data_IF_451946641713
#
_entry.id   IF_451946641713
#
_cell.length_a   1.000
_cell.length_b   1.000
_cell.length_c   1.000
_cell.angle_alpha   90.00
_cell.angle_beta   90.00
_cell.angle_gamma   90.00
#
_symmetry.space_group_name_H-M   'P 1'
#
loop_
_entity.id
_entity.type
_entity.pdbx_description
1 polymer ?
#
# COMPACT_ATOMS: atom_id res chain seq x y z
N UNK A 1 -14.68 -50.96 6.86
CA UNK A 1 -14.49 -49.30 6.63
C UNK A 1 -15.51 -48.66 5.16
N UNK A 2 -15.38 -47.16 5.14
CA UNK A 2 -15.70 -47.18 4.30
C UNK A 2 -15.39 -47.12 2.77
N UNK A 3 -14.09 -47.28 2.65
CA UNK A 3 -12.97 -47.63 1.04
C UNK A 3 -13.57 -49.02 0.54
N UNK A 4 -13.30 -50.28 1.79
CA UNK A 4 -13.79 -51.31 1.32
C UNK A 4 -15.30 -51.28 0.84
N UNK A 5 -16.10 -50.82 1.52
CA UNK A 5 -17.33 -51.04 0.56
C UNK A 5 -17.57 -50.47 -0.36
N UNK A 6 -16.84 -48.78 -0.61
CA UNK A 6 -16.65 -48.75 -2.58
C UNK A 6 -15.74 -49.57 -2.76
N UNK A 7 -15.15 -50.09 -2.67
CA UNK A 7 -14.24 -51.40 -3.60
C UNK A 7 -14.61 -52.67 -3.79
N UNK A 8 -16.09 -52.77 -3.52
CA UNK A 8 -17.02 -53.77 -4.03
C UNK A 8 -17.94 -53.63 -4.58
N UNK A 9 -18.13 -51.62 -4.96
CA UNK A 9 -19.33 -51.66 -6.30
C UNK A 9 -19.14 -50.91 -7.26
N UNK A 10 -17.78 -50.37 -7.26
CA UNK A 10 -17.13 -49.25 -8.19
C UNK A 10 -15.54 -50.12 -9.01
N UNK A 11 -15.98 -50.71 -10.48
CA UNK A 11 -15.15 -50.74 -10.64
C UNK A 11 -13.20 -49.89 -10.86
N UNK A 12 -13.19 -49.98 -9.64
CA UNK A 12 -11.84 -49.00 -9.10
C UNK A 12 -10.57 -49.19 -10.45
N UNK A 13 -9.89 -50.24 -10.97
CA UNK A 13 -8.96 -50.69 -12.01
C UNK A 13 -9.34 -49.62 -13.07
N UNK A 14 -10.90 -49.69 -13.30
CA UNK A 14 -11.23 -49.01 -15.17
C UNK A 14 -11.21 -47.91 -14.71
N UNK A 15 -11.51 -47.59 -13.44
CA UNK A 15 -11.73 -45.58 -12.91
C UNK A 15 -10.42 -44.87 -12.98
N UNK A 16 -9.37 -45.74 -12.21
CA UNK A 16 -8.57 -45.34 -11.81
C UNK A 16 -7.41 -44.17 -12.79
N UNK A 17 -7.62 -45.07 -14.16
CA UNK A 17 -7.22 -43.78 -15.12
C UNK A 17 -7.54 -42.37 -15.37
N UNK A 18 -9.16 -42.96 -15.75
CA UNK A 18 -9.89 -41.27 -16.20
C UNK A 18 -9.82 -40.68 -14.77
N UNK A 19 -10.15 -41.31 -13.52
CA UNK A 19 -9.73 -40.00 -12.32
C UNK A 19 -8.17 -39.31 -12.20
N UNK A 20 -7.74 -40.32 -12.62
CA UNK A 20 -6.13 -39.53 -12.48
C UNK A 20 -6.11 -38.23 -13.23
N UNK A 21 -6.62 -38.48 -14.84
CA UNK A 21 -6.76 -37.67 -15.85
C UNK A 21 -7.29 -36.47 -15.09
N UNK A 22 -8.66 -36.89 -14.36
CA UNK A 22 -9.46 -35.32 -14.48
C UNK A 22 -9.28 -35.29 -13.33
N UNK A 23 -8.03 -35.73 -12.06
CA UNK A 23 -7.77 -34.97 -10.95
C UNK A 23 -6.67 -33.90 -11.61
N UNK A 24 -5.59 -34.60 -12.42
CA UNK A 24 -4.24 -33.74 -13.14
C UNK A 24 -4.87 -32.76 -14.31
N UNK A 25 -5.96 -32.81 -14.77
CA UNK A 25 -6.82 -31.55 -15.45
C UNK A 25 -7.21 -30.85 -14.73
N UNK A 26 -8.05 -30.73 -13.22
CA UNK A 26 -8.50 -29.66 -12.25
C UNK A 26 -7.53 -29.19 -11.49
N UNK A 27 -6.46 -29.91 -11.36
CA UNK A 27 -5.36 -29.35 -10.62
C UNK A 27 -4.35 -28.35 -11.93
N UNK A 28 -4.21 -29.08 -12.96
CA UNK A 28 -3.75 -27.92 -13.51
C UNK A 28 -4.40 -26.78 -14.37
N UNK A 29 -5.67 -26.95 -14.26
CA UNK A 29 -6.57 -25.73 -14.44
C UNK A 29 -6.59 -25.05 -13.12
N UNK A 30 -6.72 -25.72 -11.93
CA UNK A 30 -6.58 -24.60 -10.80
C UNK A 30 -5.31 -23.82 -11.06
N UNK A 31 -4.00 -24.35 -10.79
CA UNK A 31 -2.86 -23.79 -10.95
C UNK A 31 -3.16 -21.94 -12.31
N UNK A 32 -3.57 -22.91 -12.98
CA UNK A 32 -3.74 -21.59 -14.24
C UNK A 32 -4.64 -20.77 -14.04
N UNK A 33 -5.54 -20.81 -13.28
CA UNK A 33 -6.45 -19.88 -12.93
C UNK A 33 -6.07 -18.67 -11.57
N UNK A 34 -5.34 -19.22 -10.95
CA UNK A 34 -4.88 -19.03 -9.76
C UNK A 34 -4.72 -17.33 -9.95
N UNK A 35 -3.62 -16.85 -11.06
CA UNK A 35 -3.43 -15.61 -11.09
C UNK A 35 -4.67 -14.65 -11.25
N UNK A 36 -5.96 -14.80 -11.69
CA UNK A 36 -7.17 -14.44 -12.11
C UNK A 36 -7.72 -14.16 -10.64
N UNK A 37 -7.48 -15.40 -9.59
CA UNK A 37 -8.36 -15.68 -8.64
C UNK A 37 -8.33 -14.76 -7.23
N UNK A 38 -8.99 -15.07 -6.40
CA UNK A 38 -8.53 -13.85 -5.36
C UNK A 38 -7.37 -15.02 -4.20
N UNK A 39 -7.11 -16.13 -4.69
CA UNK A 39 -6.10 -16.76 -3.98
C UNK A 39 -4.75 -16.15 -4.46
N UNK A 40 -4.26 -15.58 -5.30
CA UNK A 40 -3.24 -14.79 -5.93
C UNK A 40 -2.77 -14.06 -4.71
N UNK A 41 -2.97 -13.52 -3.49
CA UNK A 41 -2.42 -13.32 -2.62
C UNK A 41 -1.71 -13.67 -1.54
N UNK A 42 -1.86 -14.95 -1.48
CA UNK A 42 -1.20 -15.75 -0.63
C UNK A 42 0.27 -16.01 -1.56
N UNK A 43 0.11 -16.66 -2.82
CA UNK A 43 2.32 -16.42 -3.34
C UNK A 43 2.88 -15.46 -3.02
N UNK A 44 1.77 -14.09 -3.67
CA UNK A 44 2.87 -12.94 -3.45
C UNK A 44 2.70 -12.62 -2.07
N UNK A 45 1.95 -12.65 -1.34
CA UNK A 45 2.44 -12.38 0.27
C UNK A 45 3.43 -13.03 0.85
N UNK A 46 3.85 -14.80 0.24
CA UNK A 46 4.60 -15.22 0.63
C UNK A 46 6.23 -14.66 -0.18
N UNK A 47 6.20 -14.19 -1.44
CA UNK A 47 7.28 -13.42 -1.89
C UNK A 47 7.78 -11.91 -1.18
N UNK A 48 6.46 -11.39 -1.17
CA UNK A 48 6.47 -10.52 -0.05
C UNK A 48 7.29 -10.13 0.99
N UNK A 49 6.89 -11.88 1.66
CA UNK A 49 7.68 -11.49 3.19
C UNK A 49 9.44 -11.74 2.91
N UNK A 50 9.59 -12.58 1.68
CA UNK A 50 10.75 -13.00 1.46
C UNK A 50 12.02 -11.84 1.34
N UNK A 51 11.10 -10.95 0.37
CA UNK A 51 11.84 -9.78 -0.14
C UNK A 51 12.24 -9.03 1.10
N UNK A 52 10.97 -8.66 1.66
CA UNK A 52 11.17 -7.49 2.91
C UNK A 52 12.35 -8.62 3.85
N UNK A 53 12.61 -9.79 3.92
CA UNK A 53 13.58 -10.18 4.68
C UNK A 53 15.07 -10.26 4.30
N UNK A 54 15.17 -9.55 2.80
CA UNK A 54 16.45 -9.60 1.86
C UNK A 54 16.78 -8.24 2.29
N UNK A 55 16.05 -7.32 2.79
CA UNK A 55 16.15 -5.82 3.02
C UNK A 55 15.45 -4.80 1.40
N UNK A 56 14.76 -5.72 0.83
CA UNK A 56 13.91 -4.85 -0.78
C UNK A 56 13.70 -3.89 0.62
N UNK A 57 13.21 -2.48 -0.11
CA UNK A 57 12.60 -1.21 0.10
C UNK A 57 12.10 -1.34 -0.69
N UNK A 58 10.83 -0.02 -0.52
CA UNK A 58 10.00 0.53 -0.88
C UNK A 58 10.68 1.53 -1.69
N UNK A 59 10.77 1.66 -2.65
CA UNK A 59 10.68 3.40 -3.53
C UNK A 59 10.76 4.44 -3.56
N UNK A 60 11.05 5.45 -3.91
CA UNK A 60 9.93 6.34 -4.59
C UNK A 60 9.55 6.38 -5.41
N UNK A 61 9.42 5.77 -6.41
CA UNK A 61 8.80 5.41 -7.61
C UNK A 61 7.92 3.79 -7.75
N UNK A 62 7.00 3.95 -8.20
CA UNK A 62 5.87 3.23 -8.14
C UNK A 62 6.86 1.65 -8.89
N UNK A 63 6.94 0.75 -8.56
CA UNK A 63 7.73 -0.81 -9.05
C UNK A 63 7.26 -2.06 -9.08
N UNK A 64 8.29 -2.93 -9.64
CA UNK A 64 7.68 -5.01 -9.57
C UNK A 64 7.47 -4.87 -7.59
N UNK A 65 8.36 -4.12 -6.81
CA UNK A 65 8.23 -4.73 -5.16
C UNK A 65 6.81 -3.67 -5.05
N UNK A 66 6.43 -2.82 -5.71
CA UNK A 66 5.17 -2.30 -5.74
C UNK A 66 3.86 -2.82 -5.55
N UNK A 67 4.23 -3.69 -7.05
CA UNK A 67 3.36 -4.34 -7.14
C UNK A 67 3.34 -5.77 -6.82
N UNK A 68 4.09 -6.55 -6.43
CA UNK A 68 3.95 -7.19 -5.57
C UNK A 68 2.87 -7.35 -4.13
N UNK A 69 3.57 -5.88 -3.35
CA UNK A 69 2.72 -5.21 -2.32
C UNK A 69 1.12 -5.05 -2.68
N UNK A 70 1.26 -4.66 -3.93
CA UNK A 70 -0.75 -4.37 -4.35
C UNK A 70 -1.42 -5.98 -4.41
N UNK A 71 -0.96 -7.02 -4.74
CA UNK A 71 -0.96 -8.32 -4.85
C UNK A 71 -1.29 -9.11 -3.43
N UNK A 72 -0.71 -8.64 -3.18
CA UNK A 72 -0.27 -9.60 -1.59
C UNK A 72 -1.43 -9.15 -0.50
N UNK A 73 -2.03 -8.08 -0.79
CA UNK A 73 -3.08 -8.00 0.19
C UNK A 73 -4.50 -8.41 -0.46
N UNK A 74 -4.89 -9.19 0.88
CA UNK A 74 -6.08 -9.96 1.03
C UNK A 74 -7.08 -9.40 0.86
N UNK A 75 -7.40 -8.14 1.11
CA UNK A 75 -8.58 -7.66 1.76
C UNK A 75 -9.77 -7.79 3.00
N UNK A 76 -8.84 -7.98 3.56
CA UNK A 76 -9.43 -8.11 5.10
C UNK A 76 -10.11 -7.22 5.28
N UNK A 77 -10.23 -5.96 5.13
CA UNK A 77 -11.08 -4.67 5.41
C UNK A 77 -10.38 -4.22 6.91
N UNK A 78 -9.61 -4.69 7.36
CA UNK A 78 -9.19 -3.89 8.82
C UNK A 78 -8.88 -2.41 8.37
N UNK A 79 -8.21 -2.02 7.84
CA UNK A 79 -7.93 -0.60 7.24
C UNK A 79 -9.21 0.42 7.11
N UNK A 80 -10.12 -0.02 6.43
CA UNK A 80 -11.50 0.42 6.56
C UNK A 80 -11.81 0.88 7.97
N UNK A 81 -11.84 0.09 8.75
CA UNK A 81 -12.50 0.42 10.44
C UNK A 81 -11.29 1.24 10.77
N UNK A 82 -10.01 1.49 11.03
CA UNK A 82 -8.77 2.30 11.25
C UNK A 82 -8.77 3.44 10.60
N UNK A 83 -9.87 3.89 9.09
CA UNK A 83 -9.52 4.96 8.55
C UNK A 83 -10.29 6.18 9.15
N UNK A 84 -9.20 7.45 9.37
CA UNK A 84 -10.03 8.27 10.38
C UNK A 84 -11.16 9.17 9.30
N UNK A 85 -11.50 8.85 7.45
CA UNK A 85 -12.42 8.92 6.87
C UNK A 85 -13.68 8.56 6.36
N UNK A 86 -13.43 7.23 7.33
CA UNK A 86 -14.75 6.59 7.35
C UNK A 86 -15.28 6.75 8.76
N UNK A 87 -14.33 6.65 9.72
CA UNK A 87 -15.04 6.98 11.20
C UNK A 87 -15.51 7.92 11.54
N UNK A 88 -14.71 9.49 10.79
CA UNK A 88 -15.34 10.71 11.48
C UNK A 88 -16.10 11.47 10.33
N UNK A 89 -15.95 11.09 9.28
CA UNK A 89 -16.81 11.98 8.19
C UNK A 89 -17.31 10.79 7.36
N UNK A 90 -17.58 9.50 7.30
CA UNK A 90 -18.48 8.83 6.79
C UNK A 90 -17.84 8.39 5.00
N UNK A 91 -16.49 9.46 4.54
CA UNK A 91 -16.08 9.09 3.39
C UNK A 91 -15.95 7.67 3.13
N UNK A 92 -16.62 7.11 2.46
CA UNK A 92 -16.30 6.04 1.97
C UNK A 92 -15.57 5.40 0.29
N UNK A 93 -14.93 4.64 0.29
CA UNK A 93 -13.95 4.19 -1.29
C UNK A 93 -12.49 4.75 -0.83
N UNK A 94 -11.95 5.93 -0.17
CA UNK A 94 -10.97 6.72 -0.39
C UNK A 94 -9.95 5.25 0.53
N UNK A 95 -10.21 4.46 1.24
CA UNK A 95 -10.00 3.26 1.97
C UNK A 95 -8.56 2.95 1.34
N UNK A 96 -7.67 2.23 1.85
CA UNK A 96 -6.58 1.35 1.11
C UNK A 96 -6.86 0.02 0.58
N UNK A 97 -8.12 -0.30 0.96
CA UNK A 97 -8.39 -2.17 0.09
C UNK A 97 -9.07 -1.56 -1.09
N UNK A 98 -9.96 -0.49 -1.03
CA UNK A 98 -10.56 0.33 -2.73
C UNK A 98 -9.58 1.12 -3.18
N UNK A 99 -8.45 1.33 -3.15
CA UNK A 99 -7.33 1.92 -3.80
C UNK A 99 -6.62 0.73 -4.34
N UNK A 100 -6.22 -0.34 -3.37
CA UNK A 100 -5.18 -1.09 -4.24
C UNK A 100 -6.31 -2.44 -5.11
N UNK A 101 -7.55 -2.65 -4.47
CA UNK A 101 -8.34 -3.03 -5.86
C UNK A 101 -8.31 -2.26 -7.39
N UNK A 102 -8.71 -1.57 -7.05
CA UNK A 102 -8.48 -0.33 -8.18
C UNK A 102 -6.83 -0.55 -9.10
N UNK A 103 -6.01 -0.42 -8.75
CA UNK A 103 -5.03 -0.32 -9.27
C UNK A 103 -4.83 -1.90 -9.41
N UNK A 104 -4.95 -3.18 -8.89
CA UNK A 104 -4.58 -4.30 -9.13
C UNK A 104 -5.48 -4.64 -10.46
N UNK A 105 -6.69 -3.92 -10.60
CA UNK A 105 -8.08 -4.12 -11.73
C UNK A 105 -7.33 -3.12 -12.87
N UNK A 106 -6.69 -2.37 -12.99
CA UNK A 106 -6.12 -1.28 -13.82
C UNK A 106 -7.31 -0.23 -14.10
N UNK A 107 -8.41 0.03 -12.66
CA UNK A 107 -8.93 1.06 -12.75
C UNK A 107 -9.12 2.35 -12.48
N UNK A 108 -9.38 3.16 -12.43
CA UNK A 108 -8.96 4.47 -12.47
C UNK A 108 -9.31 4.80 -10.90
N UNK A 109 -8.30 5.27 -10.57
CA UNK A 109 -8.04 5.87 -8.52
C UNK A 109 -7.21 6.99 -8.74
N UNK A 110 -7.70 8.03 -9.37
CA UNK A 110 -7.42 9.48 -9.19
C UNK A 110 -7.47 9.74 -7.92
N UNK A 111 -9.17 10.04 -7.47
CA UNK A 111 -9.71 10.37 -6.56
C UNK A 111 -9.28 9.27 -5.20
N UNK A 112 -9.04 8.12 -4.99
CA UNK A 112 -8.64 7.31 -3.91
C UNK A 112 -7.71 7.83 -3.66
N UNK A 113 -6.37 8.20 -4.32
CA UNK A 113 -5.05 8.63 -4.32
C UNK A 113 -5.71 9.93 -3.94
N UNK A 114 -5.70 10.90 -3.92
CA UNK A 114 -6.07 12.42 -3.34
C UNK A 114 -6.41 12.42 -2.47
N UNK A 115 -7.86 12.21 -1.72
CA UNK A 115 -8.59 12.24 -1.04
C UNK A 115 -7.91 11.80 0.26
N UNK A 116 -6.72 10.79 0.13
CA UNK A 116 -6.46 10.47 1.42
C UNK A 116 -4.98 11.49 2.30
N UNK A 117 -5.44 11.20 3.44
CA UNK A 117 -4.82 12.40 4.71
C UNK A 117 -3.39 11.97 4.83
N UNK A 118 -3.19 10.41 4.24
CA UNK A 118 -1.92 10.14 4.37
C UNK A 118 -1.32 9.68 5.75
N UNK A 119 -2.39 9.97 7.04
CA UNK A 119 -1.79 9.58 8.26
C UNK A 119 -0.94 8.36 8.45
N UNK A 120 -1.33 7.15 7.84
CA UNK A 120 -0.27 6.47 8.24
C UNK A 120 -0.95 5.18 9.40
N UNK A 121 -2.34 5.53 9.77
CA UNK A 121 -3.15 4.24 10.75
C UNK A 121 -3.14 3.41 9.86
N UNK A 122 -4.01 2.91 8.91
CA UNK A 122 -3.42 1.45 7.96
C UNK A 122 -2.89 0.84 7.74
N UNK A 123 -1.63 1.83 7.73
CA UNK A 123 -0.13 0.40 7.40
C UNK A 123 0.06 0.04 8.95
N UNK A 124 0.20 0.36 9.71
CA UNK A 124 0.35 -0.27 11.42
C UNK A 124 -0.65 -1.32 11.78
N UNK A 125 -1.98 -1.12 10.97
CA UNK A 125 -2.90 -1.95 11.15
C UNK A 125 -2.96 -2.77 10.21
N UNK A 126 -2.27 -2.72 8.85
CA UNK A 126 -2.30 -4.02 7.98
C UNK A 126 -2.03 -5.21 8.42
N UNK A 127 -2.27 -6.74 8.49
CA UNK A 127 -1.53 -7.68 9.22
C UNK A 127 -0.54 -7.68 8.23
N UNK A 128 -0.33 -7.68 6.71
CA UNK A 128 0.66 -8.17 5.62
C UNK A 128 1.49 -7.01 5.86
N UNK A 129 1.53 -5.72 6.48
CA UNK A 129 2.41 -4.70 6.29
C UNK A 129 2.87 -4.07 4.91
N UNK A 130 1.61 -4.21 4.35
CA UNK A 130 1.95 -3.44 3.30
C UNK A 130 1.99 -1.83 3.42
N UNK A 131 3.30 -1.42 2.59
CA UNK A 131 3.58 0.29 2.73
C UNK A 131 2.66 0.79 2.08
N UNK A 132 1.37 1.46 2.52
CA UNK A 132 0.25 1.79 1.35
C UNK A 132 0.34 3.24 1.40
N UNK A 133 1.07 3.97 2.52
CA UNK A 133 1.30 5.62 1.55
C UNK A 133 2.36 5.42 0.95
N UNK A 134 3.32 5.04 1.18
CA UNK A 134 4.55 4.83 -0.28
C UNK A 134 3.96 4.72 -1.36
N UNK A 135 3.24 3.55 -1.98
CA UNK A 135 2.22 2.86 -3.00
C UNK A 135 1.57 4.23 -3.54
N UNK A 136 0.83 4.75 -2.10
CA UNK A 136 0.15 6.09 -2.97
C UNK A 136 1.09 7.30 -3.32
N UNK A 137 1.80 7.85 -2.26
CA UNK A 137 2.94 8.73 -2.76
C UNK A 137 3.63 8.92 -4.21
N UNK A 138 3.90 7.35 -4.67
CA UNK A 138 4.33 7.09 -5.57
C UNK A 138 3.46 7.21 -6.69
N UNK A 139 2.21 7.16 -6.51
CA UNK A 139 0.95 6.94 -7.46
C UNK A 139 0.78 8.82 -8.07
N UNK A 140 0.64 9.50 -6.57
CA UNK A 140 -0.29 11.20 -7.11
C UNK A 140 0.72 11.75 -8.41
N UNK A 141 2.12 11.80 -8.33
CA UNK A 141 2.65 12.70 -9.32
C UNK A 141 2.28 12.40 -10.82
N UNK A 142 1.59 11.27 -10.47
CA UNK A 142 0.83 10.63 -12.35
C UNK A 142 -0.31 11.49 -12.59
N UNK A 143 -1.19 11.62 -11.40
CA UNK A 143 -2.59 12.06 -11.07
C UNK A 143 -2.53 13.44 -11.11
N UNK A 144 -1.51 14.15 -10.32
CA UNK A 144 -1.56 15.64 -10.17
C UNK A 144 -0.66 16.34 -11.83
N UNK A 145 -0.07 15.38 -12.66
CA UNK A 145 1.00 16.03 -13.31
C UNK A 145 1.85 16.99 -12.50
N UNK A 146 2.14 16.95 -11.19
CA UNK A 146 2.91 17.76 -10.60
C UNK A 146 4.07 17.04 -11.04
N UNK A 147 5.38 17.87 -11.92
CA UNK A 147 6.44 17.77 -12.11
C UNK A 147 6.94 17.95 -10.87
N UNK A 148 8.46 17.51 -10.66
CA UNK A 148 9.19 17.38 -9.31
C UNK A 148 9.58 19.36 -9.82
N UNK A 149 9.39 20.07 -10.75
CA UNK A 149 9.31 21.32 -11.12
C UNK A 149 8.76 22.37 -10.80
N UNK A 150 7.66 21.76 -10.50
CA UNK A 150 6.33 22.89 -9.95
C UNK A 150 6.53 23.08 -8.68
N UNK A 151 7.70 22.47 -7.77
CA UNK A 151 7.78 22.91 -6.02
C UNK A 151 9.08 23.96 -6.42
N UNK A 152 9.55 23.54 -7.82
CA UNK A 152 11.37 24.32 -8.06
C UNK A 152 11.00 25.79 -7.51
N UNK A 153 10.11 26.63 -7.34
CA UNK A 153 10.36 27.95 -7.52
C UNK A 153 10.47 28.08 -5.80
N UNK A 154 10.28 27.26 -5.01
CA UNK A 154 11.19 27.90 -4.11
C UNK A 154 12.57 27.60 -3.84
N UNK A 155 13.27 28.59 -4.24
CA UNK A 155 14.80 28.21 -4.00
C UNK A 155 15.22 27.50 -2.31
N UNK A 156 15.57 26.56 -2.64
CA UNK A 156 16.36 25.59 -1.45
C UNK A 156 17.44 27.03 -0.94
N UNK A 157 17.15 27.81 0.33
CA UNK A 157 18.13 28.41 0.79
C UNK A 157 19.32 27.29 1.10
N UNK A 158 20.63 27.95 0.87
CA UNK A 158 21.94 27.30 1.61
C UNK A 158 21.83 27.04 3.02
N UNK A 159 21.34 25.85 3.53
CA UNK A 159 21.17 25.82 4.45
C UNK A 159 23.17 25.98 5.18
N UNK A 160 23.07 26.63 6.19
CA UNK A 160 24.20 27.05 7.09
C UNK A 160 24.33 26.53 8.22
N UNK A 161 25.34 26.26 8.62
CA UNK A 161 25.21 25.34 9.68
C UNK A 161 25.14 26.12 11.06
N UNK A 162 24.12 26.18 11.89
CA UNK A 162 23.37 26.25 12.71
C UNK A 162 22.88 25.64 13.99
N UNK A 163 23.26 26.49 14.80
CA UNK A 163 23.52 26.19 16.44
C UNK A 163 21.74 25.63 16.94
N UNK A 164 20.73 26.01 16.78
CA UNK A 164 19.53 26.27 16.97
C UNK A 164 18.94 26.58 15.52
N UNK A 165 17.74 25.67 15.22
CA UNK A 165 17.22 25.47 14.46
C UNK A 165 15.87 25.38 14.83
N UNK A 166 14.72 26.52 14.47
CA UNK A 166 13.59 26.85 14.34
C UNK A 166 12.31 26.98 13.47
N UNK A 167 11.57 25.33 13.48
CA UNK A 167 10.54 24.75 12.40
C UNK A 167 9.43 25.66 12.84
N UNK A 168 9.37 26.64 12.07
CA UNK A 168 7.79 27.61 11.86
C UNK A 168 6.91 27.16 11.56
N UNK A 169 6.93 25.42 11.18
CA UNK A 169 5.14 25.32 10.23
C UNK A 169 4.56 26.30 9.92
N UNK A 170 3.18 25.60 9.12
CA UNK A 170 2.91 26.17 7.60
C UNK A 170 2.05 27.79 8.74
N UNK A 171 1.30 27.22 10.01
CA UNK A 171 0.24 28.50 11.09
C UNK A 171 1.26 29.83 10.88
N UNK A 172 2.91 29.51 11.36
CA UNK A 172 3.46 30.84 11.32
C UNK A 172 3.66 31.40 9.81
N UNK A 173 3.36 31.42 8.81
CA UNK A 173 3.59 31.96 7.32
C UNK A 173 2.17 32.62 7.52
N UNK A 174 1.41 32.53 8.03
CA UNK A 174 -0.16 32.88 8.11
C UNK A 174 -0.09 33.77 8.93
N UNK A 175 1.38 33.83 10.40
CA UNK A 175 0.91 34.56 11.27
C UNK A 175 1.99 35.87 11.70
N UNK A 176 2.48 36.54 10.32
CA UNK A 176 4.12 37.05 10.23
C UNK A 176 4.51 37.55 11.93
N UNK A 177 4.08 37.89 12.36
CA UNK A 177 4.21 38.34 14.14
C UNK A 177 4.42 37.10 14.85
N UNK A 178 4.24 35.91 14.48
CA UNK A 178 5.00 35.36 15.73
C UNK A 178 6.54 35.02 14.92
N UNK A 179 7.11 35.29 14.02
CA UNK A 179 8.24 34.93 12.85
C UNK A 179 9.00 36.09 13.70
N UNK A 180 8.31 37.42 13.64
CA UNK A 180 9.35 38.43 14.09
C UNK A 180 9.38 38.52 15.45
N UNK A 181 8.47 37.95 16.46
CA UNK A 181 9.02 37.60 18.22
C UNK A 181 9.81 37.10 18.64
N UNK A 182 9.86 35.45 17.66
CA UNK A 182 10.55 34.61 17.71
C UNK A 182 12.31 35.13 16.88
N UNK A 183 12.52 35.42 16.20
CA UNK A 183 13.85 36.59 15.59
C UNK A 183 14.51 37.42 16.77
N UNK A 184 13.42 38.10 17.23
CA UNK A 184 13.26 38.79 18.42
C UNK A 184 13.99 38.45 19.54
N UNK A 185 13.65 37.19 19.98
CA UNK A 185 13.91 36.26 21.16
C UNK A 185 15.41 35.74 20.47
N UNK A 186 15.68 35.51 19.80
CA UNK A 186 16.78 34.87 19.31
C UNK A 186 18.20 35.49 19.05
N UNK A 187 18.02 37.17 18.52
CA UNK A 187 18.87 38.42 18.71
C UNK A 187 19.15 38.35 20.13
N UNK A 188 18.15 38.46 20.86
CA UNK A 188 18.65 38.21 22.31
C UNK A 188 18.88 37.52 22.73
N UNK A 189 19.03 36.48 22.76
CA UNK A 189 19.27 35.48 23.64
C UNK A 189 20.74 34.99 23.12
N UNK A 190 21.31 35.77 21.54
CA UNK A 190 22.55 35.74 21.09
C UNK A 190 22.29 34.19 20.67
N UNK A 191 21.15 33.39 20.50
CA UNK A 191 21.59 32.30 19.72
C UNK A 191 21.91 32.36 18.26
N UNK A 192 23.60 32.10 17.59
CA UNK A 192 23.46 32.32 16.27
C UNK A 192 23.10 30.80 15.87
#
# INVERSE_FOLDING_TARGET
NAGDFFSEFLPLESLSYPAWWLYSSLLGLFFLLLPFSRYMHIPTEMVYIFLKNWGVKQGKEYNGFSEIQVNSCSRCGICINTCQLNTSCNINDTQPVYFLRRLRNREEYAQQAEDCLMCGRCENSCPVGINLNAIRQSKRPDILRVTKDTYAYVPQPEVKPAKVAYFAGCMSHLTPGIIKSMQQIFEKAKAD
#
